data_IF_452300331274
#
_entry.id   IF_452300331274
#
_cell.length_a   1.000
_cell.length_b   1.000
_cell.length_c   1.000
_cell.angle_alpha   90.00
_cell.angle_beta   90.00
_cell.angle_gamma   90.00
#
_symmetry.space_group_name_H-M   'P 1'
#
loop_
_entity.id
_entity.type
_entity.pdbx_description
1 polymer ?
#
# COMPACT_ATOMS: atom_id res chain seq x y z
N UNK A 1 -27.39 20.70 -4.96
CA UNK A 1 -26.61 21.11 -3.92
C UNK A 1 -26.97 21.03 -1.97
N UNK A 2 -27.76 20.83 -1.70
CA UNK A 2 -27.88 20.10 -0.40
C UNK A 2 -27.01 18.94 -0.05
N UNK A 3 -26.57 17.97 -0.98
CA UNK A 3 -25.98 16.76 -0.38
C UNK A 3 -24.39 17.15 -0.25
N UNK A 4 -23.83 18.13 -0.24
CA UNK A 4 -22.45 18.64 -0.19
C UNK A 4 -22.36 19.58 1.15
N UNK A 5 -23.23 19.85 1.67
CA UNK A 5 -23.34 20.92 2.41
C UNK A 5 -23.61 20.35 3.89
N UNK A 6 -22.14 20.19 5.14
CA UNK A 6 -22.33 19.85 6.22
C UNK A 6 -20.78 19.61 6.52
N UNK A 7 -20.74 19.17 7.56
CA UNK A 7 -19.57 18.84 8.26
C UNK A 7 -18.74 17.15 7.20
N UNK A 8 -17.76 17.79 6.25
CA UNK A 8 -17.11 17.12 5.68
C UNK A 8 -15.67 16.55 6.16
N UNK A 9 -15.11 16.96 7.62
CA UNK A 9 -13.95 16.93 7.85
C UNK A 9 -13.62 15.11 7.66
N UNK A 10 -14.15 14.46 8.36
CA UNK A 10 -14.51 13.31 8.42
C UNK A 10 -13.87 12.35 7.21
N UNK A 11 -14.97 12.87 6.67
CA UNK A 11 -14.88 12.26 4.71
C UNK A 11 -13.46 12.38 4.03
N UNK A 12 -13.19 13.78 4.30
CA UNK A 12 -11.77 14.05 4.03
C UNK A 12 -10.30 13.39 4.73
N UNK A 13 -10.60 12.79 6.36
CA UNK A 13 -9.53 12.46 7.13
C UNK A 13 -8.84 11.01 6.30
N UNK A 14 -7.66 10.92 6.75
CA UNK A 14 -6.76 10.07 6.02
C UNK A 14 -6.52 8.84 6.70
N UNK A 15 -7.48 7.90 6.23
CA UNK A 15 -7.27 6.37 7.45
C UNK A 15 -6.17 5.67 6.76
N UNK A 16 -5.80 5.18 7.68
CA UNK A 16 -4.76 3.98 7.92
C UNK A 16 -4.73 2.63 7.17
N UNK A 17 -4.76 2.22 6.57
CA UNK A 17 -5.17 0.51 6.03
C UNK A 17 -3.89 -0.64 6.22
N UNK A 18 -4.32 -1.57 6.63
CA UNK A 18 -3.06 -2.47 6.55
C UNK A 18 -3.17 -3.74 5.61
N UNK A 19 -2.05 -4.27 4.60
CA UNK A 19 -2.57 -4.86 3.89
C UNK A 19 -1.09 -5.88 4.05
N UNK A 20 -1.75 -7.21 4.03
CA UNK A 20 -0.67 -8.44 3.75
C UNK A 20 -0.41 -8.72 2.45
N UNK A 21 1.13 -8.61 2.34
CA UNK A 21 1.06 -9.14 0.85
C UNK A 21 1.18 -10.42 1.01
N UNK A 22 1.53 -11.22 1.96
CA UNK A 22 1.79 -13.23 2.03
C UNK A 22 0.72 -13.64 0.63
N UNK A 23 1.00 -14.27 -0.16
CA UNK A 23 0.43 -15.13 -1.15
C UNK A 23 -0.78 -13.89 -1.67
N UNK A 24 -0.55 -12.56 -2.23
CA UNK A 24 -0.99 -11.89 -2.78
C UNK A 24 0.13 -11.77 -3.93
N UNK A 25 -1.00 -11.66 -5.29
CA UNK A 25 0.03 -11.36 -6.62
C UNK A 25 0.23 -9.87 -6.57
N UNK A 26 1.69 -9.35 -6.66
CA UNK A 26 1.79 -8.06 -6.98
C UNK A 26 0.93 -7.24 -7.67
N UNK A 27 0.93 -7.30 -9.32
CA UNK A 27 -0.09 -6.84 -9.81
C UNK A 27 -1.27 -6.41 -9.15
N UNK A 28 -2.38 -7.54 -9.16
CA UNK A 28 -3.52 -7.04 -8.76
C UNK A 28 -3.33 -5.98 -7.11
N UNK A 29 -2.62 -6.47 -6.33
CA UNK A 29 -2.59 -6.12 -4.89
C UNK A 29 -2.15 -4.25 -5.21
N UNK A 30 -1.04 -4.49 -6.19
CA UNK A 30 -0.33 -2.81 -6.44
C UNK A 30 -1.93 -2.26 -6.72
N UNK A 31 -2.65 -2.42 -7.85
CA UNK A 31 -3.66 -1.70 -7.94
C UNK A 31 -4.69 -1.20 -7.49
N UNK A 32 -5.32 -2.13 -6.18
CA UNK A 32 -5.95 -1.41 -5.33
C UNK A 32 -5.29 -1.48 -3.80
N UNK A 33 -4.07 -1.18 -3.77
CA UNK A 33 -2.90 -0.06 -3.10
C UNK A 33 -3.04 1.04 -4.16
N UNK A 34 -3.23 1.53 -4.96
CA UNK A 34 -2.97 3.02 -5.57
C UNK A 34 -4.34 3.43 -5.92
N UNK A 35 -5.87 2.63 -6.06
CA UNK A 35 -6.98 2.85 -5.69
C UNK A 35 -6.96 3.99 -4.36
N UNK A 36 -6.51 2.97 -2.98
CA UNK A 36 -6.57 3.26 -2.29
C UNK A 36 -6.03 4.83 -1.94
N UNK A 37 -4.41 4.78 -2.57
CA UNK A 37 -3.76 5.64 -2.00
C UNK A 37 -4.13 7.25 -2.75
N UNK A 38 -4.91 6.77 -4.14
CA UNK A 38 -5.61 8.36 -4.71
C UNK A 38 -7.49 8.40 -4.71
N UNK A 39 -7.78 7.81 -2.87
CA UNK A 39 -8.94 7.87 -2.39
C UNK A 39 -10.23 7.41 -3.16
N UNK A 40 -10.03 7.13 -4.43
CA UNK A 40 -11.17 6.37 -5.24
C UNK A 40 -11.91 5.72 -4.63
N UNK A 41 -11.88 4.79 -3.79
CA UNK A 41 -12.83 4.10 -2.74
C UNK A 41 -13.69 5.40 -2.09
N UNK A 42 -13.25 6.84 -2.03
CA UNK A 42 -14.26 7.73 -1.27
C UNK A 42 -15.07 7.80 -2.09
N UNK A 43 -16.72 8.21 -1.86
CA UNK A 43 -17.37 8.79 -2.59
C UNK A 43 -17.22 10.15 -3.05
N UNK A 44 -16.31 10.64 -2.16
CA UNK A 44 -16.06 12.49 -2.47
C UNK A 44 -14.84 12.54 -3.22
N UNK A 45 -14.62 11.69 -3.84
CA UNK A 45 -13.44 11.84 -4.59
C UNK A 45 -13.34 13.10 -5.84
N UNK A 46 -12.45 13.73 -5.53
CA UNK A 46 -12.38 14.37 -6.91
C UNK A 46 -10.61 14.62 -7.70
N UNK A 47 -10.88 14.65 -8.46
CA UNK A 47 -9.09 14.57 -9.22
C UNK A 47 -8.44 15.51 -9.08
N UNK A 48 -9.00 16.36 -8.78
CA UNK A 48 -7.75 17.86 -8.53
C UNK A 48 -7.50 17.43 -7.15
N UNK A 49 -8.17 17.38 -6.12
CA UNK A 49 -7.67 16.95 -4.70
C UNK A 49 -7.65 15.80 -4.14
N UNK A 50 -6.39 15.87 -3.17
CA UNK A 50 -5.87 14.59 -2.66
C UNK A 50 -6.55 13.88 -1.37
N UNK A 51 -7.72 13.17 -1.44
CA UNK A 51 -7.96 12.82 -0.41
C UNK A 51 -7.60 11.11 0.41
N UNK A 52 -7.13 11.04 -0.48
CA UNK A 52 -6.61 9.35 -0.67
C UNK A 52 -5.80 9.16 0.92
N UNK A 53 -5.61 7.64 1.32
CA UNK A 53 -5.13 7.01 2.95
C UNK A 53 -4.03 6.73 2.84
N UNK A 54 -3.39 6.28 4.25
CA UNK A 54 -2.37 5.90 4.09
C UNK A 54 -2.11 4.68 3.71
N UNK A 55 -1.45 3.42 2.80
CA UNK A 55 -1.61 2.21 3.57
C UNK A 55 0.10 1.32 3.85
N UNK A 56 -0.59 0.67 4.87
CA UNK A 56 1.46 0.03 5.50
C UNK A 56 0.84 -1.10 4.56
N UNK A 57 1.83 -1.74 4.43
CA UNK A 57 2.39 -3.17 3.59
C UNK A 57 2.92 -4.00 4.20
N UNK A 58 2.55 -4.75 4.85
CA UNK A 58 3.50 -5.95 5.34
C UNK A 58 3.94 -7.56 4.41
N UNK A 59 5.25 -8.30 4.95
CA UNK A 59 5.12 -9.48 4.47
C UNK A 59 5.83 -9.03 3.08
N UNK A 60 6.28 -7.75 2.98
CA UNK A 60 6.79 -7.75 1.74
C UNK A 60 7.34 -9.25 0.78
N UNK A 61 8.52 -9.55 1.31
CA UNK A 61 9.32 -10.04 0.71
C UNK A 61 8.15 -11.79 0.39
N UNK A 62 7.50 -11.67 1.07
CA UNK A 62 6.51 -13.45 0.72
C UNK A 62 5.55 -12.87 -1.05
N UNK A 63 6.02 -11.42 -1.41
CA UNK A 63 4.62 -11.23 -2.31
C UNK A 63 4.85 -11.81 -3.77
N UNK A 64 3.47 -12.51 -4.37
CA UNK A 64 3.81 -13.33 -5.22
C UNK A 64 4.03 -13.00 -6.64
N UNK A 65 4.68 -13.63 -7.76
CA UNK A 65 4.36 -13.21 -9.00
C UNK A 65 4.21 -14.41 -10.07
N UNK A 66 2.65 -13.98 -11.11
CA UNK A 66 2.59 -14.99 -11.74
C UNK A 66 3.52 -15.49 -13.12
N UNK A 67 3.57 -16.54 -13.35
CA UNK A 67 4.41 -17.40 -14.17
C UNK A 67 6.18 -17.35 -14.52
N UNK A 68 6.63 -16.94 -15.24
CA UNK A 68 8.14 -16.83 -15.41
C UNK A 68 8.69 -15.46 -14.78
N UNK A 69 8.07 -14.77 -14.64
CA UNK A 69 8.33 -13.13 -14.47
C UNK A 69 9.20 -12.45 -13.25
N UNK A 70 9.07 -13.78 -11.93
CA UNK A 70 10.52 -13.86 -10.81
C UNK A 70 11.57 -13.81 -11.66
N UNK A 71 11.88 -14.76 -12.94
CA UNK A 71 13.71 -14.77 -13.08
C UNK A 71 13.30 -13.98 -14.36
N UNK A 72 12.37 -13.79 -15.31
CA UNK A 72 12.79 -12.91 -16.56
C UNK A 72 12.45 -11.34 -16.21
N UNK A 73 11.77 -11.00 -15.61
CA UNK A 73 11.60 -9.02 -15.27
C UNK A 73 12.53 -8.50 -14.95
N UNK A 74 13.16 -7.77 -15.99
CA UNK A 74 14.26 -6.89 -15.35
C UNK A 74 13.98 -5.26 -15.38
N UNK A 75 14.63 -5.06 -14.17
CA UNK A 75 13.97 -3.35 -13.73
C UNK A 75 15.65 -2.34 -14.41
N UNK A 76 15.31 -1.58 -15.39
CA UNK A 76 15.98 -0.93 -15.63
C UNK A 76 15.81 0.63 -15.12
N UNK A 77 17.33 1.47 -14.99
CA UNK A 77 17.69 2.54 -14.68
C UNK A 77 18.41 3.03 -15.51
N UNK A 78 18.45 4.56 -16.28
CA UNK A 78 19.61 5.18 -17.21
C UNK A 78 19.68 6.57 -15.97
N UNK A 79 21.01 7.15 -16.13
CA UNK A 79 21.72 8.03 -15.11
C UNK A 79 21.70 9.03 -16.62
N UNK A 80 21.49 8.91 -17.62
CA UNK A 80 21.39 9.94 -18.72
C UNK A 80 22.67 10.23 -19.75
N UNK A 81 23.67 9.29 -18.93
CA UNK A 81 24.98 9.69 -19.72
C UNK A 81 24.91 8.02 -20.59
N UNK A 82 25.97 8.12 -21.86
CA UNK A 82 26.16 7.14 -22.73
C UNK A 82 26.65 5.95 -21.66
N UNK A 83 26.43 4.54 -21.80
CA UNK A 83 26.86 3.58 -21.31
C UNK A 83 26.23 3.61 -20.18
N UNK A 84 25.28 4.58 -19.21
CA UNK A 84 24.76 4.49 -18.19
C UNK A 84 23.67 3.59 -17.76
N UNK A 85 23.41 3.08 -18.76
CA UNK A 85 22.34 1.58 -18.13
C UNK A 85 22.46 0.86 -17.35
N UNK A 86 21.48 0.91 -16.14
CA UNK A 86 21.69 0.08 -14.95
C UNK A 86 20.61 -1.20 -15.26
N UNK A 87 20.62 -2.53 -15.15
CA UNK A 87 19.76 -3.72 -14.89
C UNK A 87 19.61 -4.25 -13.64
N UNK A 88 18.47 -4.55 -13.18
CA UNK A 88 18.46 -5.59 -11.94
C UNK A 88 17.21 -6.45 -12.40
N UNK A 89 17.76 -7.93 -11.71
CA UNK A 89 16.72 -8.77 -11.72
C UNK A 89 15.71 -8.80 -11.13
N UNK A 90 14.23 -9.39 -11.31
CA UNK A 90 13.59 -8.78 -9.89
C UNK A 90 13.76 -9.94 -8.71
N UNK A 91 14.59 -11.04 -9.16
CA UNK A 91 14.82 -12.08 -7.86
C UNK A 91 16.21 -11.06 -7.52
N UNK A 92 17.46 -10.64 -7.48
CA UNK A 92 18.29 -9.90 -7.18
C UNK A 92 17.73 -8.60 -6.59
N UNK A 93 16.80 -7.82 -6.78
CA UNK A 93 15.92 -6.70 -6.42
C UNK A 93 15.04 -7.00 -5.00
N UNK A 94 14.52 -7.99 -5.23
CA UNK A 94 13.67 -8.57 -4.36
C UNK A 94 14.91 -9.58 -2.91
N UNK A 95 15.56 -9.76 -3.24
CA UNK A 95 16.88 -9.91 -2.08
C UNK A 95 17.87 -9.02 -1.33
N UNK A 96 17.62 -8.01 -2.23
CA UNK A 96 18.52 -6.63 -1.76
C UNK A 96 17.46 -5.49 -1.32
N UNK A 97 16.21 -5.64 -2.08
CA UNK A 97 15.20 -4.63 -1.43
C UNK A 97 13.81 -4.62 -1.67
N UNK A 98 13.11 -5.88 -0.90
CA UNK A 98 11.99 -6.15 -1.26
C UNK A 98 10.72 -5.52 -1.24
N UNK A 99 10.91 -3.67 -0.62
CA UNK A 99 10.08 -2.68 -0.73
C UNK A 99 10.11 -2.33 -1.86
N UNK A 100 11.30 -1.64 -2.52
CA UNK A 100 11.32 -1.12 -3.56
C UNK A 100 10.25 -1.85 -4.96
N UNK A 101 10.13 -3.38 -5.07
CA UNK A 101 9.62 -4.22 -5.67
C UNK A 101 7.94 -3.33 -6.00
N UNK A 102 7.60 -3.89 -4.16
CA UNK A 102 6.02 -2.86 -4.42
C UNK A 102 5.88 -1.19 -4.91
N UNK A 103 7.49 -0.57 -4.21
CA UNK A 103 7.00 1.29 -4.18
C UNK A 103 6.88 1.38 -6.17
N UNK A 104 7.73 0.60 -6.49
CA UNK A 104 7.44 0.44 -7.92
C UNK A 104 6.54 0.11 -8.71
N UNK A 105 6.10 -0.88 -8.49
CA UNK A 105 4.29 -1.87 -9.03
C UNK A 105 3.40 -0.36 -8.57
N UNK A 106 3.40 0.23 -7.55
CA UNK A 106 2.49 1.62 -7.01
C UNK A 106 2.60 2.52 -7.61
N UNK A 107 3.78 2.96 -8.07
CA UNK A 107 4.15 4.08 -8.48
C UNK A 107 3.84 4.39 -10.44
N UNK A 108 3.99 3.07 -10.51
CA UNK A 108 3.84 2.46 -11.90
C UNK A 108 1.91 2.93 -12.11
N UNK A 109 1.79 2.55 -11.31
CA UNK A 109 -0.02 2.56 -11.16
C UNK A 109 -0.83 4.28 -11.14
N UNK A 110 0.25 5.16 -10.30
CA UNK A 110 -0.55 6.30 -10.28
C UNK A 110 -0.18 7.36 -11.63
N UNK A 111 -1.16 8.05 -11.39
CA UNK A 111 -1.35 9.32 -12.36
C UNK A 111 -0.04 9.98 -12.40
N UNK A 112 0.29 9.90 -13.83
CA UNK A 112 1.96 11.24 -13.83
C UNK A 112 1.76 12.73 -13.27
N UNK A 113 1.63 12.93 -12.26
CA UNK A 113 1.59 14.49 -12.04
C UNK A 113 2.51 14.93 -10.84
N UNK A 114 1.77 16.07 -10.37
CA UNK A 114 2.27 16.70 -8.75
C UNK A 114 1.83 15.94 -8.11
N UNK A 115 0.74 15.39 -7.56
CA UNK A 115 -0.01 14.31 -6.91
C UNK A 115 0.74 13.02 -6.82
N UNK A 116 1.33 12.46 -7.19
CA UNK A 116 2.28 11.15 -7.54
C UNK A 116 3.34 10.68 -6.53
N UNK A 117 4.09 11.98 -6.17
CA UNK A 117 4.96 11.84 -4.92
C UNK A 117 4.26 11.98 -4.02
N UNK A 118 3.20 12.85 -3.27
CA UNK A 118 3.10 12.65 -2.16
C UNK A 118 1.77 11.66 -1.78
N UNK A 119 0.95 11.04 -2.82
CA UNK A 119 0.91 9.68 -2.93
C UNK A 119 0.83 8.56 -2.58
N UNK A 120 2.34 8.69 -3.40
CA UNK A 120 3.55 7.73 -2.99
C UNK A 120 4.31 7.73 -1.14
N UNK A 121 4.31 8.91 -1.50
CA UNK A 121 5.15 9.21 0.50
C UNK A 121 4.16 8.47 1.35
N UNK A 122 2.79 7.89 1.08
CA UNK A 122 2.14 7.47 1.81
C UNK A 122 1.76 5.82 1.96
N UNK A 123 2.59 5.38 0.81
CA UNK A 123 2.93 4.05 0.81
C UNK A 123 4.29 3.58 1.63
N UNK A 124 3.57 2.69 2.57
CA UNK A 124 4.43 2.14 3.85
C UNK A 124 4.58 0.82 3.12
N UNK A 125 5.78 0.24 3.35
CA UNK A 125 6.46 -1.25 2.94
C UNK A 125 7.45 -1.58 4.03
N UNK A 126 7.09 -2.87 4.55
CA UNK A 126 7.94 -3.40 4.94
C UNK A 126 8.16 -5.07 4.84
N UNK A 127 9.65 -5.64 5.32
CA UNK A 127 9.75 -6.98 4.63
C UNK A 127 9.34 -7.65 5.14
N UNK A 128 8.73 -7.80 6.61
CA UNK A 128 8.50 -8.40 7.60
C UNK A 128 7.18 -7.96 8.21
N UNK A 129 6.56 -8.60 9.58
CA UNK A 129 5.57 -8.28 10.07
C UNK A 129 5.79 -7.18 10.90
N UNK A 130 6.75 -6.87 11.41
CA UNK A 130 7.04 -5.42 12.56
C UNK A 130 7.23 -4.46 12.07
N UNK A 131 6.18 -3.25 12.14
CA UNK A 131 6.25 -2.06 11.74
C UNK A 131 5.78 -1.02 12.88
N UNK A 132 6.30 -0.02 12.72
CA UNK A 132 5.75 1.35 13.99
C UNK A 132 4.72 1.94 14.12
N UNK A 133 3.87 1.55 12.74
CA UNK A 133 2.46 2.10 12.73
C UNK A 133 1.19 1.22 13.16
N UNK A 134 1.72 0.32 14.23
CA UNK A 134 0.23 -0.22 14.68
C UNK A 134 -0.27 0.14 15.63
N UNK A 135 -0.16 1.53 16.13
CA UNK A 135 -1.58 2.20 16.62
C UNK A 135 -2.05 3.00 16.08
N UNK A 136 -1.96 3.43 14.75
CA UNK A 136 -2.21 4.21 14.03
C UNK A 136 -3.22 3.41 12.99
N UNK A 137 -2.91 2.11 12.91
CA UNK A 137 -3.77 0.91 11.06
C UNK A 137 -5.60 0.98 12.80
N UNK A 138 -6.16 1.86 11.20
CA UNK A 138 -7.94 1.34 11.94
C UNK A 138 -8.02 0.02 11.91
N UNK A 139 -8.26 -0.41 13.30
CA UNK A 139 -8.93 -1.64 13.29
C UNK A 139 -10.52 -1.84 12.78
N UNK A 140 -10.49 -2.83 12.08
CA UNK A 140 -12.34 -2.54 11.54
C UNK A 140 -13.17 -3.13 12.38
N UNK A 141 -14.09 -2.64 13.09
CA UNK A 141 -15.09 -3.00 13.89
C UNK A 141 -15.54 -4.44 13.94
N UNK A 142 -15.49 -5.36 12.74
CA UNK A 142 -15.60 -6.59 12.72
C UNK A 142 -14.57 -7.29 13.61
N UNK A 143 -13.42 -6.53 14.17
CA UNK A 143 -12.09 -7.63 14.81
C UNK A 143 -12.45 -6.88 16.53
N UNK A 144 -13.40 -6.11 16.52
CA UNK A 144 -13.90 -5.74 17.77
C UNK A 144 -14.82 -6.94 18.26
N UNK A 145 -15.90 -7.01 17.48
CA UNK A 145 -16.66 -8.05 17.74
C UNK A 145 -16.07 -9.49 18.32
N UNK A 146 -14.91 -9.47 18.05
CA UNK A 146 -14.17 -11.31 18.46
C UNK A 146 -13.22 -10.53 19.97
N UNK A 147 -12.85 -9.52 20.42
CA UNK A 147 -12.54 -9.45 21.37
C UNK A 147 -13.10 -9.16 22.64
N UNK A 148 -14.21 -9.18 22.40
CA UNK A 148 -15.71 -8.48 23.70
C UNK A 148 -16.11 -9.88 23.86
N UNK A 149 -15.72 -11.03 23.28
CA UNK A 149 -15.65 -12.39 23.82
C UNK A 149 -14.50 -12.69 24.71
N UNK A 150 -15.11 -11.95 26.00
CA UNK A 150 -14.50 -12.49 27.60
C UNK A 150 -13.71 -13.90 27.36
N UNK A 151 -12.76 -14.44 27.23
CA UNK A 151 -12.58 -15.97 27.57
C UNK A 151 -12.70 -16.09 28.73
N UNK A 152 -13.90 -17.37 29.31
CA UNK A 152 -14.25 -16.91 30.86
C UNK A 152 -13.16 -17.14 32.05
N UNK A 153 -12.04 -17.73 31.17
CA UNK A 153 -10.34 -18.39 31.63
C UNK A 153 -9.77 -17.21 32.46
N UNK A 154 -10.31 -15.58 32.53
CA UNK A 154 -9.67 -14.81 32.96
C UNK A 154 -10.46 -14.30 33.96
N UNK A 155 -11.56 -15.05 34.30
CA UNK A 155 -12.09 -14.79 35.66
C UNK A 155 -11.84 -15.16 36.59
N UNK A 156 -11.22 -16.52 36.91
CA UNK A 156 -10.82 -16.61 37.98
C UNK A 156 -8.89 -16.28 38.18
N UNK A 157 -9.02 -15.84 39.02
CA UNK A 157 -7.79 -14.97 40.02
C UNK A 157 -8.40 -14.54 41.44
#
# INVERSE_FOLDING_TARGET
MSQAIGKTALAYARVWHLVDAKQRVLGRMSVGIAETLMGKHKPIYDPASDCGDYVVVINAKSVMTTGTKAKSKLYRHHSGYPGGLKEITYENLMNKDPDAVIRKAVSGMLPKNRLREPRLARLFVFEGEEHPYKDNIVKRYDELGKETRLDPSTVEA
#
